data_IF_081166651815
#
_entry.id   IF_081166651815
#
_cell.length_a   1.000
_cell.length_b   1.000
_cell.length_c   1.000
_cell.angle_alpha   90.00
_cell.angle_beta   90.00
_cell.angle_gamma   90.00
#
_symmetry.space_group_name_H-M   'P 1'
#
loop_
_entity.id
_entity.type
_entity.pdbx_description
1 polymer ?
#
# COMPACT_ATOMS: atom_id res chain seq x y z
N UNK A 1 -15.68 -0.67 -7.05
CA UNK A 1 -14.12 -1.27 -7.55
C UNK A 1 -14.30 -1.68 -8.65
N UNK A 2 -14.21 -1.30 -9.77
CA UNK A 2 -14.72 -2.13 -11.04
C UNK A 2 -13.48 -3.13 -11.40
N UNK A 3 -13.86 -4.03 -12.59
CA UNK A 3 -13.47 -5.26 -12.59
C UNK A 3 -11.69 -4.69 -12.78
N UNK A 4 -11.49 -3.93 -13.56
CA UNK A 4 -10.23 -3.56 -13.64
C UNK A 4 -9.19 -3.33 -12.45
N UNK A 5 -9.46 -2.75 -11.74
CA UNK A 5 -9.30 -2.51 -10.46
C UNK A 5 -8.88 -3.57 -9.32
N UNK A 6 -9.68 -5.12 -9.86
CA UNK A 6 -9.33 -6.03 -8.82
C UNK A 6 -8.19 -6.47 -9.12
N UNK A 7 -8.11 -6.99 -10.71
CA UNK A 7 -6.82 -7.71 -11.24
C UNK A 7 -5.25 -6.61 -11.26
N UNK A 8 -5.43 -5.02 -11.00
CA UNK A 8 -4.18 -4.73 -11.08
C UNK A 8 -3.93 -4.30 -9.38
N UNK A 9 -4.99 -4.42 -8.41
CA UNK A 9 -4.63 -4.69 -6.92
C UNK A 9 -3.92 -6.32 -7.15
N UNK A 10 -4.14 -7.41 -7.19
CA UNK A 10 -3.67 -8.22 -7.24
C UNK A 10 -2.37 -8.54 -7.49
N UNK A 11 -1.96 -7.99 -9.12
CA UNK A 11 -0.50 -7.92 -9.55
C UNK A 11 0.23 -7.11 -8.28
N UNK A 12 -0.12 -6.29 -8.08
CA UNK A 12 0.78 -4.60 -7.07
C UNK A 12 0.98 -5.74 -5.81
N UNK A 13 0.12 -6.54 -5.66
CA UNK A 13 0.21 -7.12 -4.28
C UNK A 13 1.73 -8.26 -4.41
N UNK A 14 2.53 -8.55 -5.60
CA UNK A 14 3.74 -8.99 -5.96
C UNK A 14 4.98 -8.50 -5.80
N UNK A 15 5.98 -8.17 -5.32
CA UNK A 15 7.00 -7.47 -4.85
C UNK A 15 7.66 -7.39 -6.10
N UNK A 16 7.87 -8.08 -6.76
CA UNK A 16 8.67 -7.68 -7.82
C UNK A 16 8.26 -7.02 -8.88
N UNK A 17 6.44 -6.98 -9.03
CA UNK A 17 5.90 -5.97 -9.77
C UNK A 17 5.98 -4.71 -9.37
N UNK A 18 5.38 -4.77 -8.05
CA UNK A 18 5.69 -3.62 -6.67
C UNK A 18 6.81 -3.21 -7.26
N UNK A 19 8.05 -3.59 -7.31
CA UNK A 19 9.23 -2.93 -6.99
C UNK A 19 9.35 -2.02 -8.28
N UNK A 20 9.61 -2.85 -9.63
CA UNK A 20 9.16 -2.46 -10.78
C UNK A 20 8.28 -1.33 -11.24
N UNK A 21 6.95 -1.15 -10.83
CA UNK A 21 6.32 0.03 -10.49
C UNK A 21 6.55 1.06 -9.91
N UNK A 22 7.57 0.94 -8.71
CA UNK A 22 8.42 2.41 -8.19
C UNK A 22 9.38 2.51 -8.50
N UNK A 23 10.14 1.78 -9.14
CA UNK A 23 11.60 2.06 -9.96
C UNK A 23 11.70 2.60 -11.22
N UNK A 24 10.11 2.26 -11.36
CA UNK A 24 9.63 3.44 -13.38
C UNK A 24 9.36 4.66 -13.00
N UNK A 25 8.56 4.64 -11.65
CA UNK A 25 7.46 6.00 -11.51
C UNK A 25 8.27 6.29 -10.54
N UNK A 26 9.23 6.41 -9.32
CA UNK A 26 9.96 7.69 -8.82
C UNK A 26 11.31 7.73 -9.05
N UNK A 27 11.64 6.57 -9.44
CA UNK A 27 13.21 6.67 -9.74
C UNK A 27 14.10 6.64 -11.03
N UNK A 28 12.82 7.04 -11.84
CA UNK A 28 13.49 7.14 -13.66
C UNK A 28 14.19 6.14 -13.98
N UNK A 29 13.12 4.60 -13.87
CA UNK A 29 13.74 2.96 -13.92
C UNK A 29 14.71 2.58 -13.68
N UNK A 30 15.86 3.33 -12.60
CA UNK A 30 16.70 2.50 -12.03
C UNK A 30 16.16 1.58 -10.66
N UNK A 31 16.90 0.79 -10.68
CA UNK A 31 16.74 -0.63 -9.54
C UNK A 31 17.33 -0.12 -8.36
N UNK A 32 16.34 0.77 -7.60
CA UNK A 32 16.49 1.02 -6.48
C UNK A 32 16.07 0.31 -5.17
N UNK A 33 15.01 0.14 -5.72
CA UNK A 33 14.13 -0.50 -4.58
C UNK A 33 14.35 -2.25 -5.28
N UNK A 34 14.70 -2.86 -3.95
CA UNK A 34 14.85 -4.56 -4.02
C UNK A 34 13.52 -5.00 -4.11
N UNK A 35 13.24 -6.01 -4.59
CA UNK A 35 11.92 -6.56 -4.25
C UNK A 35 11.85 -7.77 -2.84
N UNK A 36 12.80 -7.90 -2.61
CA UNK A 36 13.19 -8.80 -1.34
C UNK A 36 13.79 -7.82 -0.17
N UNK A 37 13.34 -6.53 -0.06
CA UNK A 37 13.54 -5.91 0.56
C UNK A 37 12.24 -4.67 1.15
N UNK A 38 11.12 -5.45 0.65
CA UNK A 38 9.73 -5.11 0.65
C UNK A 38 8.96 -5.88 1.97
N UNK A 39 8.53 -5.68 2.67
CA UNK A 39 7.58 -6.04 3.27
C UNK A 39 5.85 -5.83 3.34
N UNK A 40 5.06 -6.87 3.17
CA UNK A 40 3.59 -6.96 2.92
C UNK A 40 2.93 -5.83 4.17
N UNK A 41 2.06 -5.01 3.65
CA UNK A 41 0.95 -4.82 4.96
C UNK A 41 -0.22 -5.60 4.89
N UNK A 42 -0.98 -5.82 6.14
CA UNK A 42 -2.25 -6.05 6.01
C UNK A 42 -2.89 -5.73 4.57
N UNK A 43 -3.34 -6.42 3.67
CA UNK A 43 -4.72 -5.95 3.14
C UNK A 43 -5.82 -5.92 3.37
N UNK A 44 -6.42 -6.94 3.88
CA UNK A 44 -7.64 -6.53 5.23
C UNK A 44 -7.50 -6.11 6.52
N UNK A 45 -8.08 -5.62 7.40
CA UNK A 45 -7.98 -5.19 8.98
C UNK A 45 -9.15 -5.32 9.08
N UNK A 46 -9.77 -5.90 10.44
CA UNK A 46 -10.69 -5.99 11.30
C UNK A 46 -11.51 -4.47 11.81
N UNK A 47 -11.74 -3.90 11.87
CA UNK A 47 -11.75 -2.64 12.45
C UNK A 47 -12.69 -2.98 13.63
N UNK A 48 -12.64 -2.59 14.90
CA UNK A 48 -13.99 -2.45 15.95
C UNK A 48 -14.64 -1.13 16.02
N UNK A 49 -15.41 -0.69 16.06
CA UNK A 49 -16.29 0.48 16.50
C UNK A 49 -17.49 0.06 17.11
N UNK A 50 -18.12 0.84 18.35
CA UNK A 50 -18.79 0.87 18.83
C UNK A 50 -19.75 -0.90 19.22
N UNK A 51 -18.50 -1.32 19.09
CA UNK A 51 -18.65 -3.11 19.62
C UNK A 51 -18.91 -3.76 18.29
N UNK A 52 -19.20 -2.96 17.15
CA UNK A 52 -19.33 -4.06 15.98
C UNK A 52 -18.01 -3.84 15.08
N UNK A 53 -17.89 -5.11 14.51
CA UNK A 53 -16.84 -5.11 13.58
C UNK A 53 -17.11 -5.22 12.44
N UNK A 54 -16.38 -4.01 11.56
CA UNK A 54 -16.11 -4.02 10.28
C UNK A 54 -14.85 -4.15 9.47
N UNK A 55 -15.24 -5.30 8.29
CA UNK A 55 -14.22 -5.29 7.67
C UNK A 55 -13.97 -4.33 6.57
N UNK A 56 -12.33 -3.73 6.78
CA UNK A 56 -11.92 -3.07 5.79
C UNK A 56 -10.74 -3.43 5.08
N UNK A 57 -11.30 -3.17 3.70
CA UNK A 57 -10.50 -3.42 2.42
C UNK A 57 -9.77 -2.11 2.71
N UNK A 58 -7.87 -2.60 3.13
CA UNK A 58 -7.24 -1.48 2.34
C UNK A 58 -6.64 -2.08 0.74
N UNK A 59 -5.64 -0.68 0.60
CA UNK A 59 -5.13 -0.50 -0.43
C UNK A 59 -4.04 -0.99 -0.56
N UNK A 60 -3.36 -1.47 -1.86
CA UNK A 60 -1.80 -2.50 -1.52
C UNK A 60 -0.24 -1.32 -1.25
N UNK A 61 -0.19 -1.41 0.36
CA UNK A 61 1.28 -0.85 0.84
C UNK A 61 2.15 -2.00 1.10
N UNK A 62 3.42 -1.67 0.50
CA UNK A 62 4.61 -2.36 1.43
C UNK A 62 5.28 -1.22 2.62
N UNK A 63 6.13 -1.80 3.28
CA UNK A 63 7.24 -1.49 4.12
C UNK A 63 8.67 -1.76 3.21
N UNK A 64 9.01 -0.52 3.46
CA UNK A 64 10.94 -0.93 2.50
C UNK A 64 11.79 -0.82 3.49
N UNK A 65 12.28 -1.76 3.99
CA UNK A 65 13.23 -2.10 5.13
C UNK A 65 14.76 -1.76 4.08
N UNK A 66 15.57 -1.89 5.14
CA UNK A 66 17.48 -1.51 4.51
C UNK A 66 17.46 -0.13 3.80
N UNK A 67 16.15 0.60 3.74
CA UNK A 67 17.09 2.17 2.35
C UNK A 67 17.74 2.52 3.68
N UNK A 68 18.56 3.66 2.61
CA UNK A 68 19.12 5.30 3.72
C UNK A 68 17.69 5.93 4.12
N UNK A 69 16.98 5.93 4.23
CA UNK A 69 15.41 6.00 4.82
C UNK A 69 15.18 5.20 5.94
N UNK A 70 15.14 5.76 7.28
CA UNK A 70 14.22 5.08 7.82
C UNK A 70 12.91 4.38 7.60
N UNK A 71 12.65 3.36 7.23
CA UNK A 71 10.97 2.85 6.92
C UNK A 71 10.33 3.54 6.31
N UNK A 72 10.61 3.64 4.89
CA UNK A 72 9.41 4.37 4.11
C UNK A 72 8.12 3.43 4.10
N UNK A 73 7.17 3.70 3.56
CA UNK A 73 5.59 3.39 3.30
C UNK A 73 5.22 3.97 1.71
N UNK A 74 5.36 2.70 1.32
CA UNK A 74 5.09 3.08 -0.57
C UNK A 74 3.34 2.68 -0.26
N UNK A 75 2.60 3.28 -1.37
CA UNK A 75 1.01 2.54 -1.72
C UNK A 75 0.43 3.27 -2.78
N UNK A 76 -0.52 2.43 -3.33
CA UNK A 76 -0.81 2.65 -4.62
C UNK A 76 -2.77 2.99 -4.46
N UNK A 77 -3.09 3.78 -4.94
CA UNK A 77 -4.42 4.26 -4.81
C UNK A 77 -4.82 3.93 -6.47
N UNK A 78 -5.81 3.22 -6.33
CA UNK A 78 -6.43 2.89 -7.84
C UNK A 78 -7.79 3.77 -7.93
N UNK A 79 -7.65 4.90 -7.97
CA UNK A 79 -9.25 5.64 -7.92
C UNK A 79 -9.52 6.29 -9.15
N UNK A 80 -10.31 6.13 -9.78
CA UNK A 80 -11.33 6.66 -10.56
C UNK A 80 -11.17 8.45 -10.62
N UNK A 81 -10.77 9.12 -9.84
CA UNK A 81 -11.12 10.47 -9.29
C UNK A 81 -10.24 10.91 -8.34
N UNK A 82 -9.23 11.21 -8.05
CA UNK A 82 -8.19 11.73 -7.34
C UNK A 82 -8.79 12.20 -6.09
N UNK A 83 -8.31 11.71 -5.17
CA UNK A 83 -8.72 12.15 -3.42
C UNK A 83 -7.42 12.40 -2.76
N UNK A 84 -7.35 13.65 -2.71
CA UNK A 84 -5.70 14.65 -2.12
C UNK A 84 -5.74 14.20 -0.62
N UNK A 85 -6.58 13.39 0.14
CA UNK A 85 -6.18 13.05 1.68
C UNK A 85 -5.99 11.27 1.82
N UNK A 86 -6.72 10.88 0.65
CA UNK A 86 -6.35 9.43 0.40
C UNK A 86 -4.71 8.62 0.90
N UNK A 87 -3.48 9.68 0.68
CA UNK A 87 -2.28 9.02 1.64
C UNK A 87 -2.41 9.23 2.74
N UNK A 88 -3.06 10.12 3.67
CA UNK A 88 -3.15 10.25 4.81
C UNK A 88 -4.32 9.04 5.55
N UNK A 89 -5.21 8.68 4.70
CA UNK A 89 -6.30 7.73 5.32
C UNK A 89 -5.61 6.31 5.10
N UNK A 90 -4.53 5.81 4.32
CA UNK A 90 -3.24 4.52 4.78
C UNK A 90 -2.68 4.88 5.95
N UNK A 91 -1.89 5.70 6.59
CA UNK A 91 -1.23 6.36 6.72
C UNK A 91 -2.46 5.86 9.07
N UNK A 92 -4.22 6.56 8.60
CA UNK A 92 -4.62 6.40 9.11
C UNK A 92 -5.00 4.68 9.66
N UNK A 93 -4.62 3.90 9.03
CA UNK A 93 -5.42 3.11 9.21
C UNK A 93 -4.42 2.28 10.06
N UNK A 94 -3.21 2.45 10.37
CA UNK A 94 -2.64 1.96 11.07
C UNK A 94 -2.06 2.58 12.33
N UNK A 95 -3.08 4.00 12.60
CA UNK A 95 -2.53 4.41 13.78
C UNK A 95 -4.08 4.50 14.82
N UNK A 96 -4.96 4.00 13.86
CA UNK A 96 -6.78 4.13 14.44
C UNK A 96 -6.19 2.61 15.43
N UNK A 97 -5.04 1.03 14.74
CA UNK A 97 -5.18 0.02 15.88
C UNK A 97 -4.17 0.46 17.28
N UNK A 98 -4.01 1.73 17.16
CA UNK A 98 -3.08 1.68 18.21
C UNK A 98 -3.95 2.93 19.41
N UNK A 99 -5.58 2.46 19.11
CA UNK A 99 -6.29 3.70 20.13
C UNK A 99 -7.33 2.58 20.88
#
# INVERSE_FOLDING_TARGET
>A
MQEKDITQKMLEQFNDVFSDIVNVLLFDCKDVVDENSLIDTPTKSMMKIDGKVHSQDRDVAKYWQNSRINIALFGFENQTVPDKLMPLRVISYDGIEYG
#
